data_IF_548285324595
#
_entry.id   IF_548285324595
#
_cell.length_a   1.000
_cell.length_b   1.000
_cell.length_c   1.000
_cell.angle_alpha   90.00
_cell.angle_beta   90.00
_cell.angle_gamma   90.00
#
_symmetry.space_group_name_H-M   'P 1'
#
loop_
_entity.id
_entity.type
_entity.pdbx_description
1 polymer ?
#
# COMPACT_ATOMS: atom_id res chain seq x y z
N UNK A 1 -15.13 6.05 11.88
CA UNK A 1 -13.60 6.54 11.48
C UNK A 1 -13.73 4.75 10.44
N UNK A 2 -14.50 4.80 8.95
CA UNK A 2 -14.00 3.64 8.63
C UNK A 2 -12.33 3.21 8.05
N UNK A 3 -11.71 2.17 7.96
CA UNK A 3 -10.45 1.97 7.93
C UNK A 3 -9.97 2.83 6.60
N UNK A 4 -10.56 2.96 5.33
CA UNK A 4 -10.38 3.44 4.27
C UNK A 4 -10.15 5.19 4.79
N UNK A 5 -10.90 5.73 5.25
CA UNK A 5 -10.93 7.06 5.69
C UNK A 5 -9.07 7.17 6.49
N UNK A 6 -9.09 6.65 7.53
CA UNK A 6 -8.23 6.49 8.27
C UNK A 6 -6.47 6.00 7.53
N UNK A 7 -6.80 5.55 6.50
CA UNK A 7 -5.43 4.82 5.70
C UNK A 7 -5.39 5.88 4.66
N UNK A 8 -6.24 6.64 4.00
CA UNK A 8 -6.09 7.87 3.37
C UNK A 8 -5.17 9.20 3.62
N UNK A 9 -6.08 9.21 4.85
CA UNK A 9 -5.05 9.96 5.80
C UNK A 9 -3.59 9.91 5.88
N UNK A 10 -2.79 8.91 5.51
CA UNK A 10 -1.36 8.50 5.19
C UNK A 10 -0.93 8.67 4.09
N UNK A 11 -1.67 8.97 3.06
CA UNK A 11 -1.18 8.86 1.75
C UNK A 11 0.15 10.43 1.44
N UNK A 12 1.20 9.59 0.86
CA UNK A 12 2.42 9.93 0.75
C UNK A 12 3.22 9.23 2.01
N UNK A 13 2.81 8.63 2.61
CA UNK A 13 3.88 8.02 3.83
C UNK A 13 4.31 6.99 3.31
N UNK A 14 5.70 6.35 3.87
CA UNK A 14 5.60 5.14 3.11
C UNK A 14 4.94 4.24 4.18
N UNK A 15 4.31 3.08 3.59
CA UNK A 15 3.54 2.00 4.51
C UNK A 15 4.61 0.72 4.04
N UNK A 16 3.83 -0.10 4.90
CA UNK A 16 3.80 -1.76 4.97
C UNK A 16 2.58 -2.23 5.09
N UNK A 17 1.69 -3.09 3.89
CA UNK A 17 1.44 -3.71 3.53
C UNK A 17 0.92 -5.31 3.56
N UNK A 18 0.66 -5.80 4.78
CA UNK A 18 0.40 -7.13 5.06
C UNK A 18 -0.69 -7.71 4.03
N UNK A 19 -0.21 -8.74 3.31
CA UNK A 19 -1.93 -9.57 2.68
C UNK A 19 -1.70 -11.26 3.15
N UNK A 20 -2.85 -12.48 3.01
CA UNK A 20 -2.49 -13.46 3.52
C UNK A 20 -1.09 -14.03 2.90
N UNK A 21 -0.36 -13.57 2.14
CA UNK A 21 0.85 -14.60 1.31
C UNK A 21 2.30 -13.57 0.79
N UNK A 22 1.73 -12.20 1.08
CA UNK A 22 2.66 -11.23 1.05
C UNK A 22 2.89 -10.21 1.59
N UNK A 23 3.66 -9.36 1.75
CA UNK A 23 4.00 -7.64 2.40
C UNK A 23 4.73 -6.98 1.30
N UNK A 24 4.19 -5.87 1.03
CA UNK A 24 4.25 -4.88 -0.01
C UNK A 24 4.99 -3.69 0.83
N UNK A 25 6.20 -3.04 0.61
CA UNK A 25 6.56 -2.02 0.96
C UNK A 25 6.32 -0.76 0.10
N UNK A 26 6.07 0.34 0.40
CA UNK A 26 6.04 1.39 -0.55
C UNK A 26 5.33 2.42 0.02
N UNK A 27 5.49 3.92 -1.00
CA UNK A 27 4.14 4.86 -0.57
C UNK A 27 3.10 4.99 -0.91
N UNK A 28 2.35 4.81 -0.04
CA UNK A 28 1.16 5.09 -0.45
C UNK A 28 0.32 6.20 -1.54
N UNK A 29 0.08 5.91 -2.29
CA UNK A 29 -0.33 7.09 -3.41
C UNK A 29 -1.53 6.85 -3.68
N UNK A 30 -2.80 6.38 -3.25
CA UNK A 30 -4.24 6.56 -3.33
C UNK A 30 -4.75 5.43 -2.54
N UNK A 31 -6.14 5.84 -2.38
CA UNK A 31 -7.24 4.53 -1.43
C UNK A 31 -8.51 4.90 -2.23
N UNK A 32 -9.13 3.92 -2.87
CA UNK A 32 -10.02 4.38 -3.50
C UNK A 32 -11.07 3.33 -3.22
N UNK A 33 -12.25 2.91 -3.39
CA UNK A 33 -13.13 2.24 -2.26
C UNK A 33 -13.12 0.83 -2.49
N UNK A 34 -11.95 0.13 -3.48
CA UNK A 34 -11.93 -1.28 -3.52
C UNK A 34 -10.30 -1.87 -3.31
N UNK A 35 -9.22 -1.00 -3.38
CA UNK A 35 -7.48 -0.67 -3.44
C UNK A 35 -6.88 0.44 -3.00
N UNK A 36 -6.12 -0.17 -2.09
CA UNK A 36 -4.93 0.42 -2.16
C UNK A 36 -3.96 0.54 -3.39
N UNK A 37 -3.61 1.69 -3.67
CA UNK A 37 -2.43 1.80 -4.47
C UNK A 37 -0.94 2.64 -4.11
N UNK A 38 0.23 1.61 -3.90
CA UNK A 38 1.23 1.60 -3.59
C UNK A 38 2.21 2.10 -4.49
N UNK A 39 3.32 2.96 -4.40
CA UNK A 39 4.32 3.55 -5.39
C UNK A 39 5.48 2.55 -4.80
N UNK A 40 5.35 1.59 -5.28
CA UNK A 40 6.54 0.54 -4.99
C UNK A 40 8.09 0.88 -5.56
N UNK A 41 9.73 0.58 -4.83
CA UNK A 41 10.34 1.29 -5.02
C UNK A 41 10.97 -0.12 -6.37
N UNK A 42 11.94 0.44 -7.54
CA UNK A 42 11.81 -0.25 -8.45
C UNK A 42 12.64 -1.54 -7.92
N UNK A 43 12.43 -3.04 -8.85
CA UNK A 43 13.30 -3.95 -8.68
C UNK A 43 14.13 -3.69 -9.92
N UNK A 44 15.23 -4.40 -9.29
CA UNK A 44 16.48 -3.79 -10.16
C UNK A 44 16.44 -4.81 -11.30
N UNK A 45 15.62 -5.78 -11.77
CA UNK A 45 15.52 -6.81 -12.71
C UNK A 45 13.97 -7.46 -12.96
N UNK A 46 13.11 -6.30 -12.18
CA UNK A 46 11.78 -6.69 -12.43
C UNK A 46 11.14 -5.96 -13.77
N UNK A 47 9.91 -6.43 -13.75
CA UNK A 47 9.18 -5.51 -14.72
C UNK A 47 8.96 -4.01 -14.34
N UNK A 48 8.89 -2.98 -15.53
CA UNK A 48 8.94 -1.57 -15.01
C UNK A 48 6.87 -1.61 -14.25
N UNK A 49 7.24 -1.87 -13.06
CA UNK A 49 5.61 -1.52 -12.43
C UNK A 49 6.18 -1.08 -11.33
N UNK A 50 5.79 0.30 -11.11
CA UNK A 50 6.44 1.47 -10.09
C UNK A 50 4.98 1.52 -9.42
N UNK A 51 3.81 0.85 -9.41
CA UNK A 51 2.81 0.65 -8.96
C UNK A 51 2.10 -0.43 -8.30
N UNK A 52 2.20 -0.81 -7.19
CA UNK A 52 1.23 -1.92 -6.65
C UNK A 52 0.05 -1.28 -6.48
N UNK A 53 -1.09 -2.53 -6.69
CA UNK A 53 -2.38 -2.65 -6.51
C UNK A 53 -2.78 -3.34 -5.97
N UNK A 54 -3.41 -3.18 -4.24
CA UNK A 54 -3.76 -3.91 -3.35
C UNK A 54 -4.98 -4.22 -3.09
N UNK A 55 -6.01 -5.58 -3.37
CA UNK A 55 -7.22 -5.01 -2.85
C UNK A 55 -7.44 -4.85 -1.20
N UNK A 56 -8.30 -4.00 -0.90
CA UNK A 56 -8.83 -3.75 0.66
C UNK A 56 -9.12 -4.88 1.15
N UNK A 57 -10.05 -6.12 0.68
CA UNK A 57 -10.25 -7.43 0.78
C UNK A 57 -9.34 -8.25 1.37
N UNK A 58 -8.27 -8.04 1.04
CA UNK A 58 -6.88 -8.63 0.93
C UNK A 58 -6.13 -7.99 1.96
N UNK A 59 -6.32 -6.72 2.67
CA UNK A 59 -5.14 -6.29 3.34
C UNK A 59 -6.05 -6.66 4.82
N UNK A 60 -4.62 -7.75 5.70
CA UNK A 60 -4.27 -7.39 6.85
C UNK A 60 -4.58 -6.69 7.80
N UNK A 61 -3.56 -5.83 8.10
CA UNK A 61 -3.24 -4.79 8.22
C UNK A 61 -2.02 -3.64 7.36
N UNK A 62 -2.02 -2.33 7.52
CA UNK A 62 -1.21 -1.72 7.23
C UNK A 62 -0.33 -0.78 8.08
N UNK A 63 0.63 -1.13 8.50
CA UNK A 63 1.51 -0.21 9.48
C UNK A 63 2.71 0.62 8.41
N UNK A 64 2.24 1.86 9.28
CA UNK A 64 3.24 3.50 8.59
C UNK A 64 4.07 3.37 9.02
N UNK A 65 5.51 3.41 8.46
CA UNK A 65 6.57 3.74 8.34
C UNK A 65 6.93 5.28 8.93
N UNK A 66 7.31 5.69 10.23
CA UNK A 66 7.73 6.98 10.86
C UNK A 66 9.14 6.69 11.12
N UNK A 67 10.39 7.37 10.87
CA UNK A 67 11.70 7.69 11.74
C UNK A 67 11.25 8.25 12.79
#
# INVERSE_FOLDING_TARGET
MDFKELVRGFTGSEVEVMTPGDMITGTLISVNDASLMLKVPPVMYGPPGDVAIVPLRSVEFVRVLTD
#
